data_IF_145323523068
#
_entry.id   IF_145323523068
#
_cell.length_a   1.000
_cell.length_b   1.000
_cell.length_c   1.000
_cell.angle_alpha   90.00
_cell.angle_beta   90.00
_cell.angle_gamma   90.00
#
_symmetry.space_group_name_H-M   'P 1'
#
loop_
_entity.id
_entity.type
_entity.pdbx_description
1 polymer ?
#
# COMPACT_ATOMS: atom_id res chain seq x y z
N UNK A 1 -29.18 51.99 -32.61
CA UNK A 1 -29.53 50.75 -32.33
C UNK A 1 -28.54 49.73 -32.54
N UNK A 2 -28.06 49.22 -31.51
CA UNK A 2 -26.91 47.85 -31.62
C UNK A 2 -28.09 46.48 -31.20
N UNK A 3 -27.89 45.83 -32.30
CA UNK A 3 -28.46 44.71 -32.25
C UNK A 3 -27.95 43.72 -31.23
N UNK A 4 -28.80 43.44 -30.29
CA UNK A 4 -27.75 42.16 -29.18
C UNK A 4 -28.01 41.07 -30.11
N UNK A 5 -26.94 40.49 -29.98
CA UNK A 5 -26.73 39.69 -30.96
C UNK A 5 -27.18 38.10 -28.89
N UNK A 6 -28.16 37.76 -29.41
CA UNK A 6 -28.70 36.34 -28.27
C UNK A 6 -27.18 35.35 -28.64
N UNK A 7 -26.62 34.76 -27.65
CA UNK A 7 -25.29 33.87 -27.80
C UNK A 7 -25.84 33.14 -28.72
N UNK A 8 -25.53 31.94 -29.17
CA UNK A 8 -26.37 30.60 -30.19
C UNK A 8 -26.45 29.70 -29.22
N UNK A 9 -27.33 28.97 -29.10
CA UNK A 9 -27.89 27.65 -28.10
C UNK A 9 -26.65 26.89 -28.13
N UNK A 10 -26.12 26.58 -29.03
CA UNK A 10 -25.06 25.75 -28.87
C UNK A 10 -23.83 26.37 -28.46
N UNK A 11 -23.15 27.45 -28.12
CA UNK A 11 -22.24 27.83 -27.45
C UNK A 11 -22.47 27.98 -26.04
N UNK A 12 -24.00 28.52 -25.58
CA UNK A 12 -24.15 28.11 -24.62
C UNK A 12 -24.24 26.08 -24.00
N UNK A 13 -24.67 25.65 -24.96
CA UNK A 13 -24.99 23.91 -24.63
C UNK A 13 -23.17 23.85 -24.02
N UNK A 14 -22.16 23.99 -25.31
CA UNK A 14 -20.77 23.91 -24.88
C UNK A 14 -20.21 24.62 -24.07
N UNK A 15 -20.59 25.30 -23.50
CA UNK A 15 -20.23 26.04 -22.16
C UNK A 15 -20.68 25.58 -20.82
N UNK A 16 -21.68 25.03 -20.90
CA UNK A 16 -22.56 24.35 -20.02
C UNK A 16 -22.04 22.99 -19.42
N UNK A 17 -21.94 22.28 -20.85
CA UNK A 17 -20.69 20.75 -20.95
C UNK A 17 -19.37 21.03 -20.52
N UNK A 18 -18.59 22.15 -20.14
CA UNK A 18 -17.66 22.43 -20.38
C UNK A 18 -17.67 23.34 -18.74
N UNK A 19 -18.46 23.36 -17.66
CA UNK A 19 -18.21 23.63 -16.35
C UNK A 19 -19.26 22.91 -15.88
N UNK A 20 -20.11 21.42 -16.49
CA UNK A 20 -20.03 20.80 -15.36
C UNK A 20 -19.12 19.75 -14.89
N UNK A 21 -18.50 19.91 -13.50
CA UNK A 21 -17.82 18.69 -13.12
C UNK A 21 -18.54 17.72 -13.62
N UNK A 22 -18.27 16.35 -14.40
CA UNK A 22 -18.26 15.26 -14.30
C UNK A 22 -17.83 14.59 -12.82
N UNK A 23 -19.53 14.53 -12.31
CA UNK A 23 -19.43 13.91 -10.71
C UNK A 23 -18.68 12.67 -10.72
N UNK A 24 -18.24 11.57 -11.80
CA UNK A 24 -17.08 10.80 -11.70
C UNK A 24 -15.70 10.92 -12.01
N UNK A 25 -15.22 12.04 -12.09
CA UNK A 25 -14.00 12.27 -12.25
C UNK A 25 -13.03 12.51 -10.83
N UNK A 26 -13.79 12.64 -9.95
CA UNK A 26 -12.97 13.28 -8.65
C UNK A 26 -12.99 12.21 -7.90
N UNK A 27 -13.72 10.93 -8.00
CA UNK A 27 -13.63 9.32 -7.72
C UNK A 27 -12.68 8.66 -8.24
N UNK A 28 -12.35 8.63 -9.62
CA UNK A 28 -11.86 8.48 -10.68
C UNK A 28 -9.97 8.72 -10.24
N UNK A 29 -10.39 10.34 -10.54
CA UNK A 29 -8.52 11.08 -9.98
C UNK A 29 -8.20 10.77 -8.71
N UNK A 30 -9.28 10.84 -7.39
CA UNK A 30 -9.00 9.90 -6.48
C UNK A 30 -8.00 8.38 -6.05
N UNK A 31 -8.45 7.42 -7.04
CA UNK A 31 -8.35 6.16 -7.08
C UNK A 31 -7.50 6.34 -7.86
N UNK A 32 -6.73 7.01 -9.00
CA UNK A 32 -5.85 7.17 -9.36
C UNK A 32 -4.60 7.67 -9.23
N UNK A 33 -4.65 8.54 -8.20
CA UNK A 33 -3.80 8.82 -7.27
C UNK A 33 -3.11 8.24 -5.93
N UNK A 34 -4.69 7.34 -5.47
CA UNK A 34 -4.04 6.68 -4.74
C UNK A 34 -3.40 5.28 -5.08
N UNK A 35 -3.35 4.78 -6.28
CA UNK A 35 -2.68 3.70 -7.18
C UNK A 35 -1.76 4.59 -7.76
N UNK A 36 -1.35 5.94 -8.22
CA UNK A 36 0.03 5.86 -8.22
C UNK A 36 0.87 6.89 -7.21
N UNK A 37 0.27 6.73 -6.22
CA UNK A 37 1.16 7.31 -4.77
C UNK A 37 1.63 5.52 -4.30
N UNK A 38 1.00 4.65 -4.54
CA UNK A 38 1.13 3.41 -4.11
C UNK A 38 2.35 2.48 -4.95
N UNK A 39 2.47 3.61 -6.30
CA UNK A 39 3.33 3.09 -7.32
C UNK A 39 4.48 3.76 -7.25
N UNK A 40 4.15 4.61 -6.76
CA UNK A 40 5.53 5.97 -6.85
C UNK A 40 6.05 6.01 -4.91
N UNK A 41 5.78 4.60 -4.28
CA UNK A 41 6.59 4.52 -3.00
C UNK A 41 7.92 5.08 -3.19
N UNK A 42 8.12 6.18 -2.24
CA UNK A 42 9.72 6.40 -2.71
C UNK A 42 10.81 5.23 -1.71
N UNK A 43 11.81 5.02 -2.40
CA UNK A 43 12.48 3.96 -1.58
C UNK A 43 12.84 4.37 -0.76
N UNK A 44 11.92 4.56 0.70
CA UNK A 44 12.39 4.53 1.92
C UNK A 44 13.37 3.59 2.12
N UNK A 45 14.67 4.05 2.64
CA UNK A 45 15.73 3.01 3.02
C UNK A 45 15.39 2.87 4.62
N UNK A 46 15.10 1.74 4.77
CA UNK A 46 15.16 1.13 6.06
C UNK A 46 16.31 0.84 6.65
N UNK A 47 16.73 1.26 7.94
CA UNK A 47 17.63 0.84 9.13
C UNK A 47 17.55 -0.50 9.69
N UNK A 48 18.44 -1.37 9.43
CA UNK A 48 18.52 -2.84 10.25
C UNK A 48 18.93 -2.99 11.25
N UNK A 49 18.60 -4.23 12.47
CA UNK A 49 19.47 -4.23 13.53
C UNK A 49 19.83 -5.50 13.63
N UNK A 50 20.70 -5.54 14.58
CA UNK A 50 21.33 -6.70 15.17
C UNK A 50 20.39 -7.77 15.77
N UNK A 51 21.11 -8.64 17.06
CA UNK A 51 20.33 -9.30 17.57
C UNK A 51 20.06 -8.89 18.85
N UNK A 52 20.97 -7.68 18.98
CA UNK A 52 21.02 -7.39 20.23
C UNK A 52 19.51 -5.76 20.37
N UNK A 53 18.81 -5.02 19.14
CA UNK A 53 18.33 -4.41 18.84
C UNK A 53 19.11 -2.87 18.69
N UNK A 54 20.12 -3.13 17.90
CA UNK A 54 21.36 -2.12 18.20
C UNK A 54 21.36 -1.93 16.26
N UNK A 55 21.17 -0.64 15.92
CA UNK A 55 21.50 -0.65 14.40
C UNK A 55 22.68 -1.67 13.56
N UNK A 56 22.51 -2.00 12.78
CA UNK A 56 23.49 -2.79 12.51
C UNK A 56 24.20 -2.57 11.62
N UNK A 57 25.95 -2.69 11.71
CA UNK A 57 26.77 -1.62 10.98
C UNK A 57 27.60 -2.45 10.01
N UNK A 58 27.88 -1.85 8.68
CA UNK A 58 28.92 -3.04 8.09
C UNK A 58 30.27 -2.46 8.57
N UNK A 59 31.36 -2.88 8.37
CA UNK A 59 32.65 -2.81 8.09
C UNK A 59 33.35 -1.88 8.50
N UNK A 60 32.95 -0.78 7.72
CA UNK A 60 33.41 0.45 7.37
C UNK A 60 32.58 1.41 8.49
N UNK A 61 31.60 0.88 9.62
CA UNK A 61 31.10 1.76 10.90
C UNK A 61 29.45 2.25 10.41
N UNK A 62 29.49 2.10 8.44
CA UNK A 62 28.31 2.45 7.84
C UNK A 62 26.57 1.91 8.42
N UNK A 63 25.67 3.04 8.77
CA UNK A 63 24.44 1.82 9.05
C UNK A 63 24.63 0.96 7.58
N UNK A 64 23.77 0.01 8.04
CA UNK A 64 23.43 -0.82 7.08
C UNK A 64 21.52 -0.59 6.55
N UNK A 65 21.19 -0.33 5.65
CA UNK A 65 19.82 -0.39 5.28
C UNK A 65 19.32 -0.84 4.17
N UNK A 66 18.16 -1.12 4.26
CA UNK A 66 17.01 -2.14 3.27
C UNK A 66 16.20 -1.14 2.68
N UNK A 67 16.01 -1.03 1.24
CA UNK A 67 15.52 -0.47 0.64
C UNK A 67 13.55 -1.26 0.68
N UNK A 68 12.73 -0.55 0.95
CA UNK A 68 11.32 -0.72 0.60
C UNK A 68 11.43 -1.61 -0.49
N UNK A 69 12.04 -1.19 -2.12
CA UNK A 69 11.93 -2.03 -3.08
C UNK A 69 12.25 -3.32 -3.13
N UNK A 70 13.03 -3.95 -2.22
CA UNK A 70 13.71 -5.13 -1.56
C UNK A 70 12.44 -5.98 -0.86
N UNK A 71 11.67 -5.03 0.23
CA UNK A 71 11.06 -5.57 1.36
C UNK A 71 9.96 -5.85 1.02
N UNK A 72 9.11 -5.37 -0.14
CA UNK A 72 7.93 -4.92 -0.34
C UNK A 72 7.87 -6.29 -0.83
N UNK A 73 8.43 -6.81 -2.29
CA UNK A 73 8.27 -8.12 -2.95
C UNK A 73 8.44 -9.46 -1.93
N UNK A 74 8.95 -9.38 -0.74
CA UNK A 74 9.59 -10.36 0.12
C UNK A 74 8.24 -10.12 0.83
N UNK A 75 7.80 -9.45 1.28
CA UNK A 75 6.42 -9.63 2.04
C UNK A 75 5.39 -10.27 1.17
N UNK A 76 5.36 -9.81 0.63
CA UNK A 76 3.79 -9.91 -0.99
C UNK A 76 4.44 -11.33 -1.38
N UNK A 77 5.54 -12.13 -1.57
CA UNK A 77 6.02 -13.67 -1.32
C UNK A 77 5.74 -14.41 -0.37
N UNK A 78 5.56 -13.83 0.89
CA UNK A 78 5.12 -14.60 2.57
C UNK A 78 4.00 -14.61 2.47
N UNK A 79 3.03 -13.51 2.35
CA UNK A 79 1.75 -13.16 2.59
C UNK A 79 0.81 -14.27 1.04
N UNK A 80 1.24 -14.17 0.14
CA UNK A 80 0.49 -15.25 -1.12
C UNK A 80 0.41 -16.31 -0.90
N UNK A 81 -0.60 -17.05 -1.13
CA UNK A 81 -1.23 -18.20 -0.86
C UNK A 81 -2.31 -18.47 -1.82
N UNK A 82 -2.79 -20.19 -2.08
CA UNK A 82 -3.85 -20.14 -2.99
C UNK A 82 -5.30 -19.50 -2.37
N UNK A 83 -5.46 -19.19 -1.20
CA UNK A 83 -6.28 -18.67 -0.28
C UNK A 83 -6.54 -17.04 -0.28
N UNK A 84 -5.30 -16.68 -0.65
CA UNK A 84 -5.59 -15.54 -0.34
C UNK A 84 -4.20 -14.51 -1.41
N UNK A 85 -4.26 -13.56 -1.62
CA UNK A 85 -3.37 -12.36 -2.23
C UNK A 85 -3.18 -11.17 -1.55
N UNK A 86 -1.90 -10.57 -1.79
CA UNK A 86 -1.48 -9.15 -0.78
C UNK A 86 -2.24 -8.62 -2.37
N UNK A 87 -3.20 -7.64 -1.78
CA UNK A 87 -3.81 -6.56 -3.02
C UNK A 87 -2.77 -5.30 -2.78
N UNK A 88 -2.46 -4.98 -1.97
CA UNK A 88 -1.66 -3.76 -1.41
C UNK A 88 -0.66 -3.92 -0.14
N UNK A 89 -0.11 -3.74 -0.32
CA UNK A 89 1.56 -3.29 0.74
C UNK A 89 2.13 -2.06 0.92
N UNK A 90 1.77 -1.40 2.05
CA UNK A 90 2.16 0.20 2.52
C UNK A 90 2.97 -0.10 3.40
N UNK A 91 4.11 0.65 3.40
CA UNK A 91 5.07 0.43 4.24
C UNK A 91 5.20 1.77 5.06
N UNK A 92 5.29 2.29 5.87
CA UNK A 92 5.86 3.44 6.73
C UNK A 92 7.00 3.99 7.28
N UNK A 93 7.43 4.76 7.15
CA UNK A 93 9.40 5.27 7.44
C UNK A 93 9.20 5.93 8.17
N UNK A 94 9.22 5.94 9.51
CA UNK A 94 9.65 7.10 10.35
C UNK A 94 11.48 7.56 11.32
N UNK A 95 12.30 8.19 11.21
CA UNK A 95 13.12 8.38 11.61
C UNK A 95 14.34 7.11 10.68
N UNK A 96 14.46 7.20 9.83
CA UNK A 96 14.76 5.70 8.85
C UNK A 96 14.45 4.51 9.49
N UNK A 97 13.09 3.86 10.40
CA UNK A 97 12.60 2.90 10.48
C UNK A 97 11.53 2.70 10.43
N UNK A 98 11.14 1.40 9.96
CA UNK A 98 10.24 0.99 9.76
C UNK A 98 9.17 1.01 10.84
N UNK A 99 8.04 2.12 11.07
CA UNK A 99 6.97 2.44 12.11
C UNK A 99 5.65 1.56 12.03
N UNK A 100 5.56 1.36 10.99
CA UNK A 100 3.61 0.78 10.45
C UNK A 100 4.30 0.01 8.96
N UNK A 101 3.00 -1.18 8.78
CA UNK A 101 2.97 -1.95 7.78
C UNK A 101 1.00 -2.10 7.56
N UNK A 102 0.81 -1.43 6.56
CA UNK A 102 -0.72 -1.65 6.22
C UNK A 102 -1.00 -3.03 4.96
N UNK A 103 -1.49 -3.71 4.88
CA UNK A 103 -1.67 -4.89 4.48
C UNK A 103 -3.04 -5.00 4.25
N UNK A 104 -3.62 -4.98 2.49
CA UNK A 104 -5.00 -5.21 2.14
C UNK A 104 -4.51 -6.64 1.80
N UNK A 105 -5.61 -7.25 1.59
CA UNK A 105 -5.71 -9.07 0.98
C UNK A 105 -6.88 -8.59 0.41
N UNK A 106 -6.91 -9.54 -0.49
CA UNK A 106 -7.84 -10.37 -1.19
C UNK A 106 -8.35 -12.21 -0.86
N UNK A 107 -9.18 -12.59 -0.46
CA UNK A 107 -9.44 -13.27 0.30
C UNK A 107 -10.41 -14.72 -0.74
N UNK A 108 -10.29 -15.71 -0.51
CA UNK A 108 -10.95 -16.47 -1.37
C UNK A 108 -11.76 -16.82 -0.60
N UNK A 109 -13.66 -16.86 -1.48
CA UNK A 109 -14.76 -17.39 -0.48
C UNK A 109 -14.93 -18.44 0.13
N UNK A 110 -15.11 -18.97 1.59
CA UNK A 110 -15.32 -20.14 1.94
C UNK A 110 -14.18 -20.11 3.70
N UNK A 111 -12.86 -18.90 2.99
CA UNK A 111 -12.41 -19.10 4.37
C UNK A 111 -12.66 -18.30 5.34
N UNK A 112 -12.03 -18.82 6.63
CA UNK A 112 -11.88 -17.82 7.74
C UNK A 112 -10.97 -17.01 7.81
N UNK A 113 -11.60 -15.79 7.17
CA UNK A 113 -10.98 -14.26 7.27
C UNK A 113 -9.90 -13.92 8.41
N UNK A 114 -10.43 -14.20 10.11
CA UNK A 114 -9.99 -14.02 11.34
C UNK A 114 -8.49 -14.62 11.31
N UNK A 115 -8.69 -16.15 10.74
CA UNK A 115 -7.28 -16.96 10.65
C UNK A 115 -6.16 -16.24 9.35
N UNK A 116 -7.06 -16.09 8.15
CA UNK A 116 -6.20 -15.66 7.09
C UNK A 116 -5.58 -14.09 7.77
N UNK A 117 -5.64 -13.56 8.18
CA UNK A 117 -5.42 -11.96 8.78
C UNK A 117 -4.40 -12.58 9.98
N UNK A 118 -5.14 -13.01 11.01
CA UNK A 118 -3.59 -13.42 11.73
C UNK A 118 -2.39 -14.16 10.99
N UNK A 119 -2.11 -15.01 9.72
CA UNK A 119 -1.44 -16.06 9.33
C UNK A 119 -0.71 -14.96 8.50
N UNK A 120 -1.60 -14.28 8.34
CA UNK A 120 -0.74 -13.11 7.29
C UNK A 120 0.31 -12.22 8.12
N UNK A 121 -0.50 -11.70 9.01
CA UNK A 121 0.54 -10.96 9.73
C UNK A 121 1.98 -11.38 10.72
N UNK A 122 1.39 -12.87 10.73
CA UNK A 122 2.67 -13.45 11.44
C UNK A 122 3.86 -13.91 10.45
N UNK A 123 3.03 -13.87 9.13
CA UNK A 123 4.47 -14.05 7.77
C UNK A 123 4.85 -12.96 7.48
N UNK A 124 3.93 -11.63 7.44
CA UNK A 124 5.04 -10.39 7.79
C UNK A 124 5.93 -9.86 8.74
N UNK A 125 5.45 -10.25 9.99
CA UNK A 125 6.19 -10.37 11.37
C UNK A 125 8.00 -11.35 11.03
N UNK A 126 7.51 -12.50 10.70
CA UNK A 126 8.80 -13.33 10.44
C UNK A 126 9.46 -12.80 8.99
N UNK A 127 8.69 -12.51 8.21
CA UNK A 127 10.02 -11.51 7.11
C UNK A 127 10.84 -9.95 7.28
N UNK A 128 10.10 -9.31 8.20
CA UNK A 128 10.48 -8.09 8.86
C UNK A 128 11.46 -8.53 9.92
N UNK A 129 11.24 -9.61 10.82
CA UNK A 129 12.84 -9.80 11.28
C UNK A 129 13.64 -10.80 10.91
N UNK A 130 13.23 -11.35 9.79
CA UNK A 130 14.53 -11.82 9.12
C UNK A 130 15.19 -11.09 8.13
N UNK A 131 14.79 -10.13 7.59
CA UNK A 131 15.14 -8.94 6.55
C UNK A 131 15.92 -7.53 7.48
N UNK A 132 14.91 -7.33 8.65
CA UNK A 132 15.32 -5.90 9.27
C UNK A 132 15.98 -6.05 10.51
N UNK A 133 16.17 -7.16 11.04
CA UNK A 133 16.26 -7.99 12.38
C UNK A 133 15.24 -6.82 13.53
N UNK A 134 15.66 -7.34 14.66
CA UNK A 134 14.73 -6.96 15.80
C UNK A 134 14.82 -5.57 16.23
N UNK A 135 14.45 -5.00 15.87
CA UNK A 135 13.66 -3.29 16.17
C UNK A 135 13.06 -3.42 17.04
N UNK A 136 13.47 -2.97 18.70
CA UNK A 136 12.82 -3.03 19.83
C UNK A 136 11.58 -2.06 20.04
N UNK A 137 11.75 -1.24 18.56
CA UNK A 137 10.23 -0.07 18.96
C UNK A 137 9.36 -1.03 18.25
N UNK A 138 9.56 -1.87 17.02
CA UNK A 138 8.75 -2.25 16.23
C UNK A 138 7.69 -3.19 17.27
N UNK A 139 6.91 -3.06 17.51
CA UNK A 139 5.73 -4.50 17.80
C UNK A 139 4.63 -4.63 16.83
N UNK A 140 4.84 -6.28 15.91
CA UNK A 140 3.94 -6.92 15.27
C UNK A 140 2.42 -6.68 15.64
N UNK A 141 1.85 -6.92 16.61
CA UNK A 141 0.57 -6.89 17.24
C UNK A 141 -0.07 -5.31 16.98
N UNK A 142 1.06 -4.23 16.86
CA UNK A 142 0.49 -3.25 17.08
C UNK A 142 0.53 -2.38 15.52
N UNK A 143 1.67 -2.71 15.13
CA UNK A 143 2.10 -1.65 14.16
C UNK A 143 2.02 -2.47 12.51
N UNK A 144 1.60 -4.33 13.00
CA UNK A 144 0.95 -4.42 11.82
C UNK A 144 -0.33 -4.39 11.28
N UNK A 145 -1.23 -3.94 10.30
CA UNK A 145 -2.55 -3.44 10.28
C UNK A 145 -2.87 -4.45 9.00
N UNK A 146 -3.61 -5.62 9.14
CA UNK A 146 -4.17 -6.24 7.91
C UNK A 146 -5.53 -6.21 7.77
N UNK A 147 -6.06 -6.00 6.55
CA UNK A 147 -7.43 -5.42 5.86
C UNK A 147 -7.77 -6.46 4.89
N UNK A 148 -9.03 -7.07 5.30
CA UNK A 148 -9.42 -7.98 3.63
C UNK A 148 -10.71 -6.79 3.22
N UNK A 149 -9.96 -6.13 1.86
CA UNK A 149 -10.53 -5.49 1.31
C UNK A 149 -11.51 -6.10 0.26
N UNK A 150 -11.41 -7.35 -0.25
CA UNK A 150 -12.01 -8.12 -1.28
C UNK A 150 -11.97 -9.79 -1.11
N UNK A 151 -13.35 -10.29 -1.09
CA UNK A 151 -13.31 -11.92 -1.55
C UNK A 151 -13.94 -12.10 -2.58
N UNK A 152 -13.24 -12.95 -3.07
CA UNK A 152 -14.17 -13.90 -4.69
C UNK A 152 -13.71 -15.11 -4.50
N UNK A 153 -14.80 -15.29 -5.68
CA UNK A 153 -15.22 -16.67 -6.03
C UNK A 153 -13.93 -17.19 -6.96
N UNK A 154 -13.22 -18.05 -6.53
CA UNK A 154 -11.76 -18.63 -7.11
C UNK A 154 -10.42 -18.36 -6.80
N UNK A 155 -9.89 -18.10 -7.43
CA UNK A 155 -8.02 -17.53 -7.33
C UNK A 155 -8.14 -16.16 -7.24
N UNK A 156 -7.31 -15.87 -5.81
CA UNK A 156 -7.17 -14.65 -5.53
C UNK A 156 -6.60 -13.67 -6.57
N UNK A 157 -5.59 -14.25 -7.13
CA UNK A 157 -3.93 -14.11 -7.63
C UNK A 157 -4.72 -13.40 -9.51
N UNK A 158 -6.00 -14.12 -9.75
CA UNK A 158 -6.46 -13.86 -11.39
C UNK A 158 -7.25 -12.17 -11.09
N UNK A 159 -6.64 -11.61 -10.55
CA UNK A 159 -7.45 -9.97 -10.77
C UNK A 159 -6.39 -9.27 -11.53
#
# INVERSE_FOLDING_TARGET
MAVERTPDPLERATVALRDEPETGWIEVSQSVMIRVRTLVTPASAVVTFDGTGSAQRGERGSVVRVSGRVLTPLLRAAVDTPGRAADSIDIEVADDRCSSIHLALVCRYGLDLNAEGRDARAAVAAVVREVLGTDPAFDPERDITVEVVDVVDGDPHAQ
#
